data_IF_721622557808
#
_entry.id   IF_721622557808
#
_cell.length_a   1.000
_cell.length_b   1.000
_cell.length_c   1.000
_cell.angle_alpha   90.00
_cell.angle_beta   90.00
_cell.angle_gamma   90.00
#
_symmetry.space_group_name_H-M   'P 1'
#
loop_
_entity.id
_entity.type
_entity.pdbx_description
1 polymer ?
#
# COMPACT_ATOMS: atom_id res chain seq x y z
N UNK A 1 11.27 15.60 -10.12
CA UNK A 1 10.60 16.26 -8.68
C UNK A 1 9.92 15.04 -7.96
N UNK A 2 10.09 14.89 -6.58
CA UNK A 2 9.26 13.94 -5.92
C UNK A 2 8.40 13.98 -6.09
N UNK A 3 7.12 12.87 -6.41
CA UNK A 3 5.49 12.90 -6.02
C UNK A 3 5.32 12.80 -4.85
N UNK A 4 6.01 12.76 -4.02
CA UNK A 4 5.84 12.51 -2.19
C UNK A 4 6.39 13.55 -1.63
N UNK A 5 5.80 14.28 -0.59
CA UNK A 5 6.96 14.38 0.38
C UNK A 5 7.65 14.61 0.85
N UNK A 6 8.87 15.01 0.94
CA UNK A 6 10.43 14.77 1.61
C UNK A 6 10.09 13.87 3.05
N UNK A 7 8.96 14.36 3.98
CA UNK A 7 8.60 13.25 5.02
C UNK A 7 8.33 11.84 5.06
N UNK A 8 7.58 11.86 3.91
CA UNK A 8 7.30 10.46 3.51
C UNK A 8 8.00 9.36 2.82
N UNK A 9 8.97 9.97 2.01
CA UNK A 9 10.23 9.66 1.34
C UNK A 9 11.28 9.27 2.07
N UNK A 10 11.46 10.15 3.37
CA UNK A 10 12.21 9.34 4.45
C UNK A 10 11.94 8.60 5.21
N UNK A 11 10.50 8.49 5.61
CA UNK A 11 10.37 7.51 6.33
C UNK A 11 10.43 6.22 5.58
N UNK A 12 9.91 5.78 4.08
CA UNK A 12 9.64 5.27 3.22
C UNK A 12 11.11 4.14 2.89
N UNK A 13 12.20 5.22 3.44
CA UNK A 13 13.55 5.06 2.96
C UNK A 13 13.81 4.14 4.59
N UNK A 14 13.69 4.54 5.82
CA UNK A 14 13.72 3.98 7.01
C UNK A 14 13.01 2.38 7.13
N UNK A 15 11.42 2.85 6.64
CA UNK A 15 11.14 1.02 6.45
C UNK A 15 11.93 0.30 5.95
N UNK A 16 12.38 0.71 4.99
CA UNK A 16 12.69 -0.25 3.69
C UNK A 16 14.47 -1.10 3.77
N UNK A 17 15.16 -0.32 4.73
CA UNK A 17 16.06 0.56 5.07
C UNK A 17 17.18 -1.38 5.61
N UNK A 18 16.53 -1.98 6.54
CA UNK A 18 16.58 -3.43 6.75
C UNK A 18 16.51 -4.45 5.67
N UNK A 19 15.79 -4.13 4.66
CA UNK A 19 15.28 -5.13 3.34
C UNK A 19 13.84 -6.17 3.89
N UNK A 20 13.63 -5.45 5.75
CA UNK A 20 12.59 -6.11 6.44
C UNK A 20 11.67 -5.04 6.19
N UNK A 21 9.81 -5.06 6.87
CA UNK A 21 9.03 -4.85 7.09
C UNK A 21 8.20 -5.31 8.40
N UNK A 22 9.00 -4.89 10.05
CA UNK A 22 7.67 -4.64 10.83
C UNK A 22 6.84 -4.65 11.08
N UNK A 23 6.10 -5.03 11.60
CA UNK A 23 4.23 -4.96 12.45
C UNK A 23 4.74 -3.13 12.53
N UNK A 24 5.21 -3.08 13.39
CA UNK A 24 5.62 -1.61 13.80
C UNK A 24 5.52 -0.89 12.65
N UNK A 25 6.08 -1.01 11.77
CA UNK A 25 6.78 0.38 10.83
C UNK A 25 6.19 0.79 9.61
N UNK A 26 5.44 -1.04 10.00
CA UNK A 26 3.51 -1.08 8.76
C UNK A 26 2.34 -0.21 9.12
N UNK A 27 2.37 0.05 10.15
CA UNK A 27 1.27 0.59 11.32
C UNK A 27 1.83 2.10 11.48
N UNK A 28 3.08 1.91 11.50
CA UNK A 28 3.76 3.64 11.56
C UNK A 28 3.40 4.10 9.94
N UNK A 29 3.13 3.72 9.15
CA UNK A 29 2.97 3.95 7.73
C UNK A 29 1.58 4.12 7.26
N UNK A 30 0.68 3.61 7.69
CA UNK A 30 -0.43 3.30 7.76
C UNK A 30 -1.32 4.12 8.46
N UNK A 31 -1.19 4.29 9.46
CA UNK A 31 -1.31 5.61 10.84
C UNK A 31 -1.16 6.85 10.11
N UNK A 32 0.18 6.89 9.35
CA UNK A 32 0.75 8.47 8.82
C UNK A 32 -0.19 8.25 7.27
N UNK A 33 -0.70 7.23 6.59
CA UNK A 33 -1.24 7.64 5.41
C UNK A 33 -2.54 8.07 5.74
N UNK A 34 -3.82 7.51 7.27
CA UNK A 34 -4.62 7.76 7.17
C UNK A 34 -5.03 9.60 7.63
N UNK A 35 -4.04 9.63 8.43
CA UNK A 35 -3.53 11.36 9.02
C UNK A 35 -3.33 12.35 7.61
N UNK A 36 -2.70 11.84 6.99
CA UNK A 36 -2.75 12.80 5.31
C UNK A 36 -4.25 12.58 4.41
N UNK A 37 -4.60 11.66 4.71
CA UNK A 37 -6.08 11.73 4.25
C UNK A 37 -7.06 12.35 5.05
N UNK A 38 -7.07 12.27 6.75
CA UNK A 38 -7.79 13.33 7.47
C UNK A 38 -8.15 14.41 6.61
N UNK A 39 -6.34 15.44 6.35
CA UNK A 39 -5.94 16.74 5.57
C UNK A 39 -6.88 16.81 4.47
N UNK A 40 -7.04 15.70 3.80
CA UNK A 40 -7.67 15.98 2.24
C UNK A 40 -8.92 15.59 2.67
N UNK A 41 -9.74 15.28 3.92
CA UNK A 41 -11.18 15.33 4.18
C UNK A 41 -11.89 16.52 4.82
N UNK A 42 -10.63 16.71 5.21
CA UNK A 42 -11.07 18.31 6.11
C UNK A 42 -11.66 19.04 4.97
N UNK A 43 -10.49 19.47 3.91
CA UNK A 43 -10.94 20.65 2.84
C UNK A 43 -11.21 19.91 2.13
N UNK A 44 -11.71 18.80 1.43
CA UNK A 44 -12.81 18.55 0.56
C UNK A 44 -13.54 17.52 0.88
N UNK A 45 -14.24 17.31 2.26
CA UNK A 45 -15.15 16.68 2.81
C UNK A 45 -15.18 15.47 2.39
N UNK A 46 -16.58 14.92 2.54
CA UNK A 46 -16.65 13.69 2.76
C UNK A 46 -17.29 13.12 1.03
N UNK A 47 -17.39 11.52 0.89
CA UNK A 47 -18.17 10.82 -0.22
C UNK A 47 -17.90 11.29 -1.60
N UNK A 48 -16.32 11.48 -1.59
CA UNK A 48 -15.92 11.66 -2.94
C UNK A 48 -14.88 10.61 -3.22
N UNK A 49 -14.06 10.54 -4.39
CA UNK A 49 -13.61 9.69 -4.61
C UNK A 49 -12.40 9.20 -3.95
N UNK A 50 -11.25 10.61 -3.27
CA UNK A 50 -10.33 9.84 -2.76
C UNK A 50 -10.89 9.35 -1.07
N UNK A 51 -11.86 9.81 -0.33
CA UNK A 51 -12.65 8.80 0.88
C UNK A 51 -12.62 7.54 0.11
N UNK A 52 -13.37 7.22 -1.11
CA UNK A 52 -13.55 6.29 -1.85
C UNK A 52 -12.13 5.55 -1.51
N UNK A 53 -11.35 5.83 -2.40
CA UNK A 53 -10.10 5.05 -2.79
C UNK A 53 -9.27 5.11 -1.47
N UNK A 54 -9.51 5.85 -0.05
CA UNK A 54 -8.74 5.08 1.60
C UNK A 54 -9.27 3.71 1.94
N UNK A 55 -10.53 3.89 1.54
CA UNK A 55 -11.25 2.65 2.17
C UNK A 55 -10.93 1.37 1.03
N UNK A 56 -11.02 1.95 0.32
CA UNK A 56 -10.32 0.25 -0.97
C UNK A 56 -9.08 0.19 -1.28
N UNK A 57 -8.35 0.63 -0.09
CA UNK A 57 -6.77 0.28 0.14
C UNK A 57 -7.27 -0.51 1.32
N UNK A 58 -8.09 -0.23 2.43
CA UNK A 58 -7.92 -0.71 3.27
C UNK A 58 -8.50 -2.05 3.24
N UNK A 59 -9.88 -2.52 2.13
CA UNK A 59 -10.22 -3.68 1.69
C UNK A 59 -9.27 -4.49 0.85
N UNK A 60 -7.91 -3.64 -0.17
CA UNK A 60 -7.39 -4.29 -1.00
C UNK A 60 -5.89 -4.95 -0.10
N UNK A 61 -5.94 -3.97 1.01
CA UNK A 61 -4.67 -5.00 1.93
C UNK A 61 -5.42 -5.91 2.38
N UNK A 62 -6.75 -5.95 3.27
CA UNK A 62 -7.65 -7.28 4.01
C UNK A 62 -7.13 -8.11 3.18
N UNK A 63 -7.65 -8.38 2.02
CA UNK A 63 -7.71 -9.04 0.55
C UNK A 63 -6.27 -9.57 0.93
N UNK A 64 -5.42 -8.82 0.00
CA UNK A 64 -3.66 -9.56 0.29
C UNK A 64 -3.16 -10.12 1.35
N UNK A 65 -3.73 -9.78 2.93
CA UNK A 65 -3.43 -10.77 3.79
C UNK A 65 -3.94 -11.84 3.70
N UNK A 66 -5.46 -11.82 3.72
CA UNK A 66 -6.29 -13.33 3.61
C UNK A 66 -6.15 -14.33 2.50
N UNK A 67 -5.41 -13.41 1.10
CA UNK A 67 -5.19 -14.47 0.01
C UNK A 67 -3.56 -14.99 0.54
N UNK A 68 -2.41 -14.54 1.09
CA UNK A 68 -1.92 -14.93 1.26
C UNK A 68 -1.68 -16.53 2.24
N UNK A 69 -2.52 -15.78 3.42
CA UNK A 69 -3.11 -16.56 4.31
C UNK A 69 -3.79 -18.06 4.25
N UNK A 70 -4.58 -17.86 3.31
CA UNK A 70 -4.87 -19.45 2.39
C UNK A 70 -4.00 -19.69 1.30
N UNK A 71 -3.41 -19.16 0.89
CA UNK A 71 -2.16 -19.93 -0.08
C UNK A 71 -0.85 -20.57 0.68
N UNK A 72 -0.90 -19.95 2.07
CA UNK A 72 -0.16 -20.94 2.84
C UNK A 72 -1.16 -22.49 3.72
N UNK A 73 -2.48 -22.12 4.00
CA UNK A 73 -3.11 -23.30 4.03
C UNK A 73 -3.26 -24.15 2.59
N UNK A 74 -2.96 -24.02 1.76
CA UNK A 74 -3.38 -24.52 0.41
C UNK A 74 -1.93 -25.64 0.28
N UNK A 75 -0.91 -25.42 0.76
CA UNK A 75 0.50 -26.10 1.54
C UNK A 75 1.35 -26.18 0.07
N UNK A 76 1.12 -25.07 -0.24
CA UNK A 76 1.62 -24.80 -2.08
C UNK A 76 3.33 -25.51 -1.85
N UNK A 77 4.11 -26.11 -3.16
CA UNK A 77 5.33 -26.15 -2.92
C UNK A 77 6.29 -24.52 -3.28
N UNK A 78 7.43 -25.39 -3.56
CA UNK A 78 8.42 -23.54 -3.12
C UNK A 78 7.95 -22.72 -4.27
N UNK A 79 7.60 -23.74 -5.51
CA UNK A 79 7.37 -22.78 -7.09
C UNK A 79 6.16 -22.24 -6.52
N UNK A 80 5.14 -22.89 -6.23
CA UNK A 80 3.72 -22.38 -5.85
C UNK A 80 3.72 -21.17 -5.25
N UNK A 81 4.62 -21.23 -4.17
CA UNK A 81 4.97 -19.97 -3.46
C UNK A 81 5.40 -18.94 -4.33
N UNK A 82 6.67 -18.57 -4.42
CA UNK A 82 6.64 -18.02 -5.49
C UNK A 82 5.90 -17.57 -6.48
N UNK A 83 5.45 -18.07 -7.44
CA UNK A 83 3.92 -17.44 -8.09
C UNK A 83 3.44 -16.65 -7.23
N UNK A 84 2.90 -17.25 -6.23
CA UNK A 84 1.79 -16.45 -5.68
C UNK A 84 2.32 -15.39 -5.45
N UNK A 85 3.47 -15.26 -4.54
CA UNK A 85 4.11 -14.03 -4.28
C UNK A 85 4.76 -13.04 -5.16
N UNK A 86 4.98 -13.57 -6.73
CA UNK A 86 5.28 -12.68 -7.59
C UNK A 86 3.55 -12.16 -8.16
N UNK A 87 3.16 -12.82 -7.93
CA UNK A 87 1.28 -12.28 -8.60
C UNK A 87 0.78 -11.25 -7.80
N UNK A 88 0.92 -10.77 -6.28
CA UNK A 88 0.68 -10.72 -5.45
C UNK A 88 1.28 -9.12 -5.49
N UNK A 89 2.70 -9.10 -5.59
CA UNK A 89 3.50 -8.24 -5.69
C UNK A 89 3.45 -7.24 -7.12
N UNK A 90 3.33 -8.20 -8.32
CA UNK A 90 2.64 -7.38 -9.51
C UNK A 90 1.17 -6.75 -9.37
N UNK A 91 0.88 -6.77 -8.57
CA UNK A 91 -0.99 -6.23 -8.78
C UNK A 91 -0.06 -4.64 -7.84
N UNK A 92 0.46 -4.90 -7.20
CA UNK A 92 0.84 -4.06 -5.80
C UNK A 92 2.23 -2.71 -6.46
N UNK A 93 2.87 -3.25 -7.60
CA UNK A 93 3.55 -2.27 -8.44
C UNK A 93 2.89 -2.12 -9.72
N UNK A 94 1.73 -2.79 -10.53
CA UNK A 94 0.59 -1.89 -11.09
C UNK A 94 -0.38 -0.73 -10.66
N UNK A 95 -0.25 -0.62 -9.86
CA UNK A 95 -1.07 0.48 -8.77
C UNK A 95 -0.26 1.31 -8.29
N UNK A 96 0.75 1.39 -8.12
CA UNK A 96 1.98 2.12 -7.90
C UNK A 96 2.45 2.97 -9.31
N UNK A 97 2.55 2.03 -10.41
CA UNK A 97 3.03 2.53 -11.50
C UNK A 97 1.58 3.88 -12.48
N UNK A 98 0.41 2.77 -11.80
CA UNK A 98 -0.80 3.77 -12.23
C UNK A 98 -1.03 4.68 -11.22
N UNK A 99 -0.48 4.97 -10.29
CA UNK A 99 -0.56 5.95 -9.52
C UNK A 99 0.32 7.48 -9.91
N UNK A 100 1.58 6.84 -10.28
CA UNK A 100 2.37 7.69 -10.45
C UNK A 100 2.32 8.49 -12.10
N UNK A 101 1.48 7.60 -12.84
CA UNK A 101 1.01 7.97 -14.03
C UNK A 101 0.08 9.29 -14.07
N UNK A 102 -0.87 9.45 -13.25
CA UNK A 102 -2.36 9.96 -12.88
C UNK A 102 -2.00 10.85 -12.23
N UNK A 103 -0.47 10.97 -11.00
CA UNK A 103 -0.27 12.42 -10.59
C UNK A 103 0.40 12.98 -11.22
N UNK A 104 0.58 13.33 -12.18
CA UNK A 104 1.22 14.15 -13.63
C UNK A 104 0.50 14.73 -14.11
N UNK A 105 -0.89 14.20 -13.85
CA UNK A 105 -2.30 15.31 -14.72
C UNK A 105 -2.10 16.13 -13.02
N UNK A 106 -1.47 16.54 -12.11
CA UNK A 106 -1.72 17.57 -11.53
C UNK A 106 -0.40 18.63 -11.13
#
# INVERSE_FOLDING_TARGET
MSLISKTLEEMINEIYQDGRVSVVEYKKLRDDADRRMDAVVREFGQHNNLTALQKAMDVVMQLTQTSIIDAKKAKLTDTGEAIVKDAVFAQVEYLRAGTHLALKLL
#
